data_IF_760885335334
#
_entry.id   IF_760885335334
#
_cell.length_a   1.000
_cell.length_b   1.000
_cell.length_c   1.000
_cell.angle_alpha   90.00
_cell.angle_beta   90.00
_cell.angle_gamma   90.00
#
_symmetry.space_group_name_H-M   'P 1'
#
loop_
_entity.id
_entity.type
_entity.pdbx_description
1 polymer ?
#
# COMPACT_ATOMS: atom_id res chain seq x y z
N UNK A 1 2.07 -13.73 0.34
CA UNK A 1 0.90 -13.62 1.68
C UNK A 1 0.83 -11.99 2.24
N UNK A 2 2.13 -11.01 2.27
CA UNK A 2 1.65 -9.96 3.33
C UNK A 2 0.79 -9.26 2.16
N UNK A 3 0.77 -8.58 0.73
CA UNK A 3 -0.04 -7.69 -0.08
C UNK A 3 -1.43 -8.64 0.44
N UNK A 4 -1.69 -9.57 0.02
CA UNK A 4 -3.11 -10.38 0.25
C UNK A 4 -3.84 -10.39 1.73
N UNK A 5 -3.08 -10.50 2.44
CA UNK A 5 -3.13 -10.11 3.97
C UNK A 5 -3.46 -8.39 4.40
N UNK A 6 -2.88 -7.67 3.53
CA UNK A 6 -3.24 -6.16 3.32
C UNK A 6 -4.16 -5.71 2.52
N UNK A 7 -4.71 -6.41 1.40
CA UNK A 7 -5.95 -6.06 0.22
C UNK A 7 -6.79 -6.35 1.41
N UNK A 8 -7.26 -7.67 2.40
CA UNK A 8 -8.52 -8.27 3.30
C UNK A 8 -8.34 -7.13 4.31
N UNK A 9 -7.12 -6.88 4.83
CA UNK A 9 -7.38 -5.85 6.20
C UNK A 9 -7.57 -4.37 5.54
N UNK A 10 -7.52 -3.91 4.70
CA UNK A 10 -8.47 -3.08 3.91
C UNK A 10 -9.57 -2.84 3.66
N UNK A 11 -10.25 -4.50 3.00
CA UNK A 11 -11.84 -4.49 2.98
C UNK A 11 -12.59 -4.64 4.29
N UNK A 12 -11.90 -5.49 5.42
CA UNK A 12 -12.62 -5.87 6.38
C UNK A 12 -12.78 -4.05 7.58
N UNK A 13 -11.61 -3.99 7.97
CA UNK A 13 -11.37 -2.37 8.52
C UNK A 13 -11.60 -1.00 8.12
N UNK A 14 -12.16 -1.21 6.52
CA UNK A 14 -12.44 -0.03 6.34
C UNK A 14 -10.99 1.61 6.46
N UNK A 15 -9.94 1.10 6.58
CA UNK A 15 -9.26 1.70 7.50
C UNK A 15 -9.08 3.25 7.29
N UNK A 16 -9.61 3.79 8.41
CA UNK A 16 -9.60 5.46 8.52
C UNK A 16 -8.16 5.83 7.98
N UNK A 17 -6.95 4.98 8.21
CA UNK A 17 -5.74 5.78 7.58
C UNK A 17 -5.61 5.95 5.95
N UNK A 18 -6.66 5.26 5.00
CA UNK A 18 -6.10 5.81 3.44
C UNK A 18 -7.38 6.41 3.55
N UNK A 19 -8.14 6.65 3.66
CA UNK A 19 -9.73 7.44 3.73
C UNK A 19 -9.07 8.76 4.13
N UNK A 20 -8.77 8.95 4.98
CA UNK A 20 -8.57 10.19 5.84
C UNK A 20 -7.35 11.24 5.00
N UNK A 21 -6.36 10.52 4.76
CA UNK A 21 -5.45 11.42 3.24
C UNK A 21 -6.49 11.74 2.27
N UNK A 22 -6.81 11.10 1.68
CA UNK A 22 -7.92 11.25 0.23
C UNK A 22 -8.76 12.31 1.22
N UNK A 23 -9.33 11.99 2.02
CA UNK A 23 -10.39 12.73 2.61
C UNK A 23 -9.95 14.18 2.66
N UNK A 24 -8.75 14.39 3.74
CA UNK A 24 -7.93 15.91 3.95
C UNK A 24 -8.19 16.77 2.36
N UNK A 25 -7.41 15.82 1.64
CA UNK A 25 -6.49 16.14 0.36
C UNK A 25 -7.75 16.70 -0.76
N UNK A 26 -8.59 15.45 -0.76
CA UNK A 26 -9.39 15.47 -2.36
C UNK A 26 -11.08 15.71 -1.90
N UNK A 27 -11.40 15.36 -0.84
CA UNK A 27 -12.71 15.86 0.03
C UNK A 27 -13.55 14.15 -0.01
N UNK A 28 -14.58 14.61 0.47
CA UNK A 28 -15.27 13.33 0.83
C UNK A 28 -15.94 12.15 -0.04
N UNK A 29 -15.53 12.60 -1.35
CA UNK A 29 -16.08 12.02 -2.54
C UNK A 29 -14.63 11.15 -2.89
N UNK A 30 -13.79 11.87 -3.13
CA UNK A 30 -12.38 10.85 -3.86
C UNK A 30 -12.12 10.29 -2.34
N UNK A 31 -12.31 10.21 -1.37
CA UNK A 31 -12.22 9.56 0.04
C UNK A 31 -12.95 8.15 0.06
N UNK A 32 -14.01 8.14 -0.34
CA UNK A 32 -14.78 6.89 -0.44
C UNK A 32 -14.36 5.84 -1.95
N UNK A 33 -13.98 6.47 -2.82
CA UNK A 33 -13.26 5.53 -4.16
C UNK A 33 -11.78 5.00 -3.47
N UNK A 34 -11.06 5.92 -2.94
CA UNK A 34 -9.46 5.82 -2.68
C UNK A 34 -9.24 4.30 -2.31
N UNK A 35 -10.25 4.02 -1.14
CA UNK A 35 -9.10 2.32 -0.93
C UNK A 35 -10.05 1.33 -1.98
N UNK A 36 -10.86 1.52 -2.61
CA UNK A 36 -11.57 0.54 -3.65
C UNK A 36 -10.34 0.84 -5.12
N UNK A 37 -10.02 1.95 -4.84
CA UNK A 37 -8.64 2.00 -6.21
C UNK A 37 -6.96 1.46 -5.46
N UNK A 38 -6.70 1.56 -4.16
CA UNK A 38 -5.94 0.80 -3.44
C UNK A 38 -5.76 -0.58 -3.19
N UNK A 39 -7.11 -0.97 -3.07
CA UNK A 39 -7.31 -2.53 -3.40
C UNK A 39 -7.14 -3.14 -4.42
N UNK A 40 -7.24 -2.52 -5.77
CA UNK A 40 -7.48 -2.82 -7.40
C UNK A 40 -5.75 -2.87 -7.51
N UNK A 41 -4.92 -1.77 -6.89
CA UNK A 41 -3.71 -1.25 -7.03
C UNK A 41 -2.79 -2.24 -6.38
N UNK A 42 -3.15 -2.47 -5.27
CA UNK A 42 -2.55 -4.16 -4.77
C UNK A 42 -2.72 -5.56 -4.82
N UNK A 43 -3.96 -5.95 -5.42
CA UNK A 43 -4.17 -6.98 -5.62
C UNK A 43 -4.08 -6.97 -7.70
N UNK A 44 -4.16 -6.02 -7.95
CA UNK A 44 -3.72 -5.97 -9.69
C UNK A 44 -2.29 -5.64 -9.86
N UNK A 45 -1.29 -5.14 -8.94
CA UNK A 45 0.28 -5.31 -8.76
C UNK A 45 0.30 -6.57 -8.18
N UNK A 46 0.01 -7.25 -7.49
CA UNK A 46 0.37 -8.94 -6.79
C UNK A 46 0.31 -9.96 -7.98
N UNK A 47 -0.69 -9.81 -8.80
CA UNK A 47 -0.99 -10.16 -10.24
C UNK A 47 -0.39 -10.23 -10.67
N UNK A 48 -0.02 -8.93 -11.69
CA UNK A 48 0.82 -8.50 -12.36
C UNK A 48 2.26 -8.56 -12.25
N UNK A 49 3.05 -8.84 -11.00
CA UNK A 49 4.48 -9.46 -10.08
C UNK A 49 4.08 -10.75 -11.20
N UNK A 50 2.72 -11.54 -10.38
CA UNK A 50 3.00 -13.11 -10.69
C UNK A 50 2.65 -13.39 -12.23
N UNK A 51 2.14 -12.27 -12.90
CA UNK A 51 2.21 -12.65 -14.71
C UNK A 51 3.21 -12.26 -14.72
N UNK A 52 4.40 -11.34 -14.58
CA UNK A 52 6.15 -11.15 -14.85
C UNK A 52 5.65 -9.92 -15.67
N UNK A 53 4.57 -8.56 -15.37
CA UNK A 53 3.91 -7.75 -15.89
C UNK A 53 4.92 -6.22 -14.81
N UNK A 54 5.04 -5.89 -15.93
CA UNK A 54 6.02 -4.48 -15.67
C UNK A 54 5.60 -3.63 -14.79
N UNK A 55 3.97 -3.16 -15.03
CA UNK A 55 2.96 -2.47 -14.50
C UNK A 55 2.40 -2.65 -13.28
N UNK A 56 2.44 -4.06 -13.03
CA UNK A 56 2.07 -4.75 -11.91
C UNK A 56 3.20 -4.48 -10.89
N UNK A 57 4.40 -4.24 -11.21
CA UNK A 57 5.19 -3.95 -10.03
C UNK A 57 5.22 -2.31 -9.20
N UNK A 58 5.08 -1.74 -10.95
CA UNK A 58 4.48 -0.10 -10.20
C UNK A 58 3.27 0.07 -10.04
N UNK A 59 2.37 -0.68 -10.15
CA UNK A 59 0.93 -0.54 -9.14
C UNK A 59 1.55 -0.67 -7.26
N UNK A 60 1.72 -1.97 -7.44
CA UNK A 60 2.43 -2.69 -5.84
C UNK A 60 2.88 -1.97 -5.50
N UNK A 61 3.96 -0.78 -6.01
CA UNK A 61 5.18 -0.03 -5.15
C UNK A 61 4.28 1.44 -4.92
N UNK A 62 2.85 2.02 -6.06
CA UNK A 62 2.71 3.47 -6.14
C UNK A 62 1.87 2.82 -4.44
N UNK A 63 0.84 1.52 -4.87
CA UNK A 63 0.07 1.38 -3.66
C UNK A 63 0.56 1.19 -2.46
N UNK A 64 1.79 0.62 -2.57
CA UNK A 64 2.79 0.67 -0.77
C UNK A 64 3.01 2.03 -0.18
N UNK A 65 3.66 2.50 -0.98
CA UNK A 65 4.33 4.19 -0.66
C UNK A 65 3.36 4.92 -0.19
N UNK A 66 2.01 5.02 -0.88
CA UNK A 66 0.71 5.83 -0.67
C UNK A 66 0.31 5.43 1.25
N UNK A 67 0.63 4.23 1.28
CA UNK A 67 0.08 3.49 2.81
C UNK A 67 1.11 4.41 3.44
N UNK A 68 2.21 4.07 3.37
CA UNK A 68 3.21 4.55 4.28
C UNK A 68 2.72 6.43 4.37
N UNK A 69 2.52 6.69 3.51
CA UNK A 69 2.03 8.24 3.38
C UNK A 69 1.20 8.37 4.18
N UNK A 70 0.22 8.09 3.96
CA UNK A 70 -0.99 7.71 4.48
C UNK A 70 -1.27 7.69 6.12
N UNK A 71 -0.41 6.48 6.66
CA UNK A 71 -0.12 6.30 7.99
C UNK A 71 0.16 7.59 8.68
N UNK A 72 1.74 7.97 8.05
CA UNK A 72 2.37 9.38 9.08
C UNK A 72 1.56 10.37 8.50
N UNK A 73 0.81 10.65 7.80
CA UNK A 73 -0.36 11.63 7.87
C UNK A 73 -1.00 11.75 9.21
N UNK A 74 -1.94 10.33 9.36
CA UNK A 74 -2.69 10.04 10.43
C UNK A 74 -1.60 10.62 11.80
N UNK A 75 -0.78 10.41 11.90
CA UNK A 75 0.04 10.34 12.98
C UNK A 75 1.14 11.75 12.81
N UNK A 76 0.57 12.64 12.39
CA UNK A 76 0.93 13.96 12.22
C UNK A 76 0.19 15.24 13.04
N UNK A 77 -1.70 14.54 12.45
CA UNK A 77 -2.66 15.21 12.58
C UNK A 77 -3.33 14.91 13.45
N UNK A 78 -3.57 13.71 13.71
CA UNK A 78 -4.55 13.24 14.87
C UNK A 78 -3.92 12.90 15.93
N UNK A 79 -3.84 12.86 17.48
CA UNK A 79 -4.15 11.94 18.42
C UNK A 79 -4.26 10.26 18.13
N UNK A 80 -3.08 9.50 18.12
CA UNK A 80 -3.70 8.07 17.93
C UNK A 80 -2.28 7.21 18.56
N UNK A 81 -3.05 6.36 18.91
CA UNK A 81 -2.57 5.28 20.13
C UNK A 81 -1.04 4.81 18.91
N UNK A 82 0.02 5.07 20.08
CA UNK A 82 1.54 5.14 19.41
C UNK A 82 1.93 3.48 19.20
N UNK A 83 1.61 2.96 19.93
CA UNK A 83 1.79 1.41 19.84
C UNK A 83 0.98 0.99 18.42
N UNK A 84 -0.02 1.60 18.45
CA UNK A 84 -0.82 0.69 17.07
C UNK A 84 -0.52 1.54 15.94
N UNK A 85 -0.34 2.88 15.67
CA UNK A 85 0.55 3.59 14.57
C UNK A 85 1.66 3.07 14.53
N UNK A 86 2.85 2.12 15.17
CA UNK A 86 4.27 2.25 14.70
C UNK A 86 3.67 0.64 14.04
N UNK A 87 3.22 0.16 14.64
CA UNK A 87 2.66 -1.37 14.40
C UNK A 87 2.38 -1.35 12.69
N UNK A 88 1.38 -0.22 12.79
CA UNK A 88 1.00 -0.12 10.92
C UNK A 88 1.77 0.16 10.08
N UNK A 89 2.73 1.54 10.79
CA UNK A 89 3.86 1.94 9.98
C UNK A 89 4.74 0.71 9.48
N UNK A 90 5.36 -0.07 10.72
CA UNK A 90 6.21 -1.09 10.33
C UNK A 90 5.72 -1.89 9.36
N UNK A 91 4.73 -2.33 9.44
CA UNK A 91 4.13 -2.93 8.30
C UNK A 91 3.82 -2.43 6.77
N UNK A 92 3.81 -1.07 6.82
CA UNK A 92 3.70 -0.64 5.41
C UNK A 92 5.15 -0.64 4.84
N UNK A 93 6.31 -0.17 5.83
CA UNK A 93 7.54 0.19 5.73
C UNK A 93 8.03 -1.20 5.25
N UNK A 94 7.85 -2.44 5.96
CA UNK A 94 8.36 -3.84 5.58
C UNK A 94 7.47 -3.90 3.85
N UNK A 95 6.03 -3.94 4.09
CA UNK A 95 6.19 -3.69 1.96
C UNK A 95 6.71 -3.17 1.08
N UNK A 96 6.77 -1.91 1.29
CA UNK A 96 7.78 -1.43 0.48
C UNK A 96 9.26 -1.56 0.60
N UNK A 97 10.10 -2.19 1.55
CA UNK A 97 11.04 -2.94 1.57
C UNK A 97 11.08 -3.95 0.62
N UNK A 98 10.29 -4.82 1.12
CA UNK A 98 10.03 -6.18 -0.04
C UNK A 98 10.08 -6.03 -1.35
N UNK A 99 9.11 -5.27 -1.76
CA UNK A 99 9.23 -4.77 -2.78
C UNK A 99 9.88 -4.36 -3.73
N UNK A 100 10.75 -3.26 -3.02
CA UNK A 100 12.46 -2.29 -3.75
C UNK A 100 13.42 -3.63 -3.32
N UNK A 101 13.66 -4.50 -2.13
CA UNK A 101 15.07 -5.52 -1.78
C UNK A 101 15.41 -5.91 -3.18
N UNK A 102 16.53 -5.87 -3.12
CA UNK A 102 17.39 -6.46 -4.26
C UNK A 102 17.40 -7.61 -4.65
N UNK A 103 16.99 -8.52 -3.54
CA UNK A 103 16.71 -10.66 -4.14
C UNK A 103 15.31 -10.01 -5.19
N UNK A 104 14.90 -9.04 -5.55
CA UNK A 104 13.98 -9.05 -6.91
C UNK A 104 14.25 -8.22 -7.86
N UNK A 105 16.03 -7.83 -7.70
CA UNK A 105 16.39 -7.52 -9.07
C UNK A 105 17.54 -8.56 -9.63
N UNK A 106 17.97 -10.01 -9.42
CA UNK A 106 18.63 -10.70 -9.74
C UNK A 106 16.99 -11.82 -10.97
N UNK A 107 16.03 -11.60 -10.25
CA UNK A 107 14.67 -12.49 -10.98
C UNK A 107 14.26 -11.03 -12.01
N UNK A 108 14.73 -9.76 -11.74
CA UNK A 108 14.43 -8.38 -12.68
C UNK A 108 15.14 -8.84 -14.30
N UNK A 109 16.43 -9.05 -13.94
CA UNK A 109 17.81 -9.17 -14.95
C UNK A 109 17.31 -10.32 -15.73
N UNK A 110 16.62 -11.43 -15.37
CA UNK A 110 16.71 -12.73 -16.19
C UNK A 110 15.35 -12.84 -16.86
N UNK A 111 14.48 -11.88 -16.58
CA UNK A 111 12.74 -12.49 -17.03
C UNK A 111 12.73 -11.28 -17.63
N UNK A 112 13.45 -9.76 -17.39
CA UNK A 112 13.18 -8.31 -17.89
C UNK A 112 14.49 -7.63 -18.58
N UNK A 113 16.05 -8.44 -18.22
CA UNK A 113 16.98 -7.64 -19.20
C UNK A 113 16.39 -8.47 -20.72
#
# INVERSE_FOLDING_TARGET
MLAYFRAVSIVLFGSVYYRQLAYDILGLFASRIFPLVLLVALVGGGLGIANEKKWGFRLAVSAALYSVVATLWIGIRYDVELLGFLLRLMFDLVLVVLLLHPQSKEYRRIWFG
#
